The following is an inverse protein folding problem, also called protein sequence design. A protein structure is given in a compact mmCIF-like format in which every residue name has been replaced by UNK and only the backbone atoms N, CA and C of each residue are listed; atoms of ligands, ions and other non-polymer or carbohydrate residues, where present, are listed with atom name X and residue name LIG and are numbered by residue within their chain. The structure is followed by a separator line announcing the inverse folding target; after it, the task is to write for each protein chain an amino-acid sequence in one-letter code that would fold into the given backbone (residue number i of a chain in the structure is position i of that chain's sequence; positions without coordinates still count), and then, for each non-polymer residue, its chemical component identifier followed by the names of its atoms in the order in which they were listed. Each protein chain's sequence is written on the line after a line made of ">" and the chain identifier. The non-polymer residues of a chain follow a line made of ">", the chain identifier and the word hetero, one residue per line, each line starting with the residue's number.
data_IF_246414346659
#
_entry.id   IF_246414346659
#
_cell.length_a   1.000
_cell.length_b   1.000
_cell.length_c   1.000
_cell.angle_alpha   90.00
_cell.angle_beta   90.00
_cell.angle_gamma   90.00
#
_symmetry.space_group_name_H-M   'P 1'
#
loop_
_entity.id
_entity.type
_entity.pdbx_description
1 polymer ?
#
# COMPACT_ATOMS: atom_id res chain seq x y z
N UNK A 1 47.90 -69.74 -18.97
CA UNK A 1 47.62 -69.12 -17.99
C UNK A 1 47.97 -67.15 -17.80
N UNK A 2 46.82 -66.67 -18.14
CA UNK A 2 47.62 -65.26 -18.55
C UNK A 2 46.74 -64.39 -17.11
N UNK A 3 46.92 -64.20 -15.89
CA UNK A 3 46.55 -62.84 -15.16
C UNK A 3 46.61 -61.61 -15.61
N UNK A 4 45.21 -61.07 -15.61
CA UNK A 4 45.26 -59.78 -16.19
C UNK A 4 44.76 -59.19 -14.29
N UNK A 5 45.75 -58.12 -14.38
CA UNK A 5 45.93 -57.00 -13.07
C UNK A 5 45.05 -56.04 -13.77
N UNK A 6 43.79 -55.91 -12.77
CA UNK A 6 42.97 -54.24 -13.07
C UNK A 6 43.41 -53.68 -11.88
N UNK A 7 44.31 -52.52 -12.29
CA UNK A 7 44.09 -51.11 -11.46
C UNK A 7 42.86 -50.54 -11.13
N UNK A 8 42.65 -50.59 -10.15
CA UNK A 8 41.66 -49.34 -9.53
C UNK A 8 42.46 -47.68 -9.43
N UNK A 9 41.94 -47.42 -10.05
CA UNK A 9 42.43 -45.90 -9.27
C UNK A 9 41.33 -45.34 -8.33
N UNK A 10 41.46 -44.64 -7.23
CA UNK A 10 40.70 -43.81 -6.66
C UNK A 10 40.17 -42.61 -7.31
N UNK A 11 38.50 -42.72 -7.24
CA UNK A 11 38.89 -41.07 -7.82
C UNK A 11 38.23 -40.02 -6.30
N UNK A 12 39.11 -39.34 -6.33
CA UNK A 12 39.21 -38.18 -5.04
C UNK A 12 37.84 -37.18 -5.36
N UNK A 13 36.73 -37.40 -4.86
CA UNK A 13 35.91 -36.09 -4.69
C UNK A 13 36.26 -35.15 -4.15
N UNK A 14 36.81 -33.86 -4.49
CA UNK A 14 37.19 -32.78 -3.46
C UNK A 14 35.22 -31.76 -3.44
N UNK A 15 35.67 -31.64 -2.20
CA UNK A 15 33.86 -30.98 -2.06
C UNK A 15 34.31 -29.18 -2.62
N UNK A 16 33.41 -28.82 -3.30
CA UNK A 16 33.25 -27.54 -4.03
C UNK A 16 32.82 -26.77 -2.61
N UNK A 17 33.83 -26.43 -1.71
CA UNK A 17 33.45 -25.14 -1.03
C UNK A 17 32.61 -24.01 -1.61
N UNK A 18 31.47 -23.56 -1.89
CA UNK A 18 30.62 -22.68 -2.23
C UNK A 18 31.07 -21.40 -1.32
N UNK A 19 31.93 -20.37 -2.01
CA UNK A 19 31.95 -19.36 -0.77
C UNK A 19 30.60 -18.29 -1.14
N UNK A 20 29.98 -18.71 -0.06
CA UNK A 20 28.85 -17.39 -0.11
C UNK A 20 29.23 -15.98 -0.49
N UNK A 21 28.67 -15.49 -1.73
CA UNK A 21 29.48 -13.84 -1.00
C UNK A 21 28.67 -13.37 0.02
N UNK A 22 28.97 -12.87 1.03
CA UNK A 22 28.33 -11.94 1.75
C UNK A 22 27.78 -10.41 1.08
N UNK A 23 26.44 -10.00 0.35
CA UNK A 23 26.77 -8.53 -0.09
C UNK A 23 26.99 -7.66 1.29
N UNK A 24 28.30 -7.14 0.92
CA UNK A 24 28.32 -6.37 2.50
C UNK A 24 26.87 -4.77 2.48
N UNK A 25 25.95 -4.84 1.46
CA UNK A 25 25.34 -3.49 1.58
C UNK A 25 23.83 -4.23 2.09
N UNK A 26 23.27 -3.85 3.54
CA UNK A 26 22.17 -4.21 3.98
C UNK A 26 21.08 -3.95 2.81
N UNK A 27 20.86 -4.44 1.79
CA UNK A 27 19.43 -4.82 1.48
C UNK A 27 18.48 -5.47 2.06
N UNK A 28 17.87 -4.54 2.58
CA UNK A 28 16.56 -5.61 2.91
C UNK A 28 15.95 -6.60 1.81
N UNK A 29 16.44 -8.17 2.25
CA UNK A 29 15.83 -8.88 1.65
C UNK A 29 14.16 -8.65 1.47
N UNK A 30 13.60 -8.24 0.20
CA UNK A 30 12.13 -7.39 0.06
C UNK A 30 11.38 -8.73 0.17
N UNK A 31 11.90 -10.34 0.93
CA UNK A 31 10.56 -11.18 0.60
C UNK A 31 9.30 -10.78 0.64
N UNK A 32 9.02 -9.70 0.37
CA UNK A 32 7.44 -8.61 -0.19
C UNK A 32 7.21 -9.12 -1.47
N UNK A 33 6.16 -9.94 -2.43
CA UNK A 33 5.81 -9.89 -3.53
C UNK A 33 6.43 -8.55 -4.44
N UNK A 34 6.36 -8.62 -5.40
CA UNK A 34 6.69 -7.07 -6.00
C UNK A 34 5.92 -6.50 -6.20
N UNK A 35 5.88 -4.89 -5.87
CA UNK A 35 5.27 -4.06 -5.94
C UNK A 35 4.38 -3.90 -7.37
N UNK A 36 2.97 -4.28 -8.05
CA UNK A 36 2.56 -3.63 -9.06
C UNK A 36 1.64 -3.13 -8.78
N UNK A 37 1.40 -1.54 -7.72
CA UNK A 37 1.18 -0.39 -7.61
C UNK A 37 2.46 0.00 -6.79
N UNK A 38 2.04 1.24 -7.32
CA UNK A 38 3.19 2.81 -6.47
C UNK A 38 2.35 4.07 -6.68
N UNK A 39 2.62 4.77 -5.86
CA UNK A 39 1.95 5.93 -6.38
C UNK A 39 2.76 6.97 -5.19
N UNK A 40 2.94 8.09 -6.01
CA UNK A 40 4.02 9.54 -5.11
C UNK A 40 3.06 10.30 -4.51
N UNK A 41 1.46 10.38 -4.88
CA UNK A 41 1.04 11.30 -4.64
C UNK A 41 -0.86 10.93 -4.37
N UNK A 42 -1.22 11.70 -3.30
CA UNK A 42 -2.72 11.16 -2.36
C UNK A 42 -3.67 12.95 -2.58
N UNK A 43 -5.04 12.62 -3.23
CA UNK A 43 -5.50 14.28 -3.25
C UNK A 43 -6.32 13.87 -2.11
N UNK A 44 -6.22 15.34 -1.00
CA UNK A 44 -7.55 15.39 0.08
C UNK A 44 -8.56 15.34 -0.70
N UNK A 45 -9.34 15.06 0.28
CA UNK A 45 -11.42 14.99 0.04
C UNK A 45 -12.01 16.59 -0.06
N UNK A 46 -12.72 16.77 -1.48
CA UNK A 46 -13.09 18.20 -1.22
C UNK A 46 -13.72 18.63 -2.43
N UNK A 47 -14.97 19.76 -2.68
CA UNK A 47 -15.53 20.12 -3.54
C UNK A 47 -16.79 18.97 -3.45
N UNK A 48 -16.60 18.43 -4.60
CA UNK A 48 -17.87 17.72 -5.06
C UNK A 48 -18.29 16.31 -4.65
N UNK A 49 -16.95 15.81 -3.90
CA UNK A 49 -16.45 14.76 -2.83
C UNK A 49 -17.17 14.95 -1.68
N UNK A 50 -17.25 15.69 -1.06
CA UNK A 50 -17.46 15.96 0.25
C UNK A 50 -18.91 15.67 0.14
N UNK A 51 -19.16 14.22 1.35
CA UNK A 51 -20.02 13.88 1.15
C UNK A 51 -21.22 13.42 0.55
N UNK A 52 -20.58 13.19 -0.41
CA UNK A 52 -21.15 12.55 -1.81
C UNK A 52 -20.10 12.44 -2.88
N UNK A 53 -20.94 11.91 -4.22
CA UNK A 53 -20.22 11.32 -5.15
C UNK A 53 -18.95 9.97 -4.77
N UNK A 54 -19.76 8.85 -4.06
CA UNK A 54 -18.62 7.93 -3.45
C UNK A 54 -17.68 7.44 -4.86
N UNK A 55 -16.37 7.37 -4.52
CA UNK A 55 -15.24 6.45 -5.44
C UNK A 55 -15.64 5.13 -5.28
N UNK A 56 -16.13 4.05 -5.87
CA UNK A 56 -16.15 2.69 -5.92
C UNK A 56 -17.05 2.66 -3.84
N UNK A 57 -18.01 3.14 -4.09
CA UNK A 57 -18.55 2.98 -3.16
C UNK A 57 -18.25 3.47 -1.40
N UNK A 58 -17.27 3.82 -1.44
CA UNK A 58 -16.73 4.32 -0.79
C UNK A 58 -17.03 6.10 -0.26
N UNK A 59 -17.50 7.12 0.49
CA UNK A 59 -18.12 8.20 0.63
C UNK A 59 -16.63 9.16 1.02
N UNK A 60 -16.00 10.24 0.59
CA UNK A 60 -15.82 11.22 0.94
C UNK A 60 -16.28 11.71 2.68
N UNK A 61 -15.21 12.22 3.41
CA UNK A 61 -15.75 12.86 4.85
C UNK A 61 -16.73 14.15 4.28
N UNK A 62 -17.18 14.38 5.46
CA UNK A 62 -17.76 16.10 5.35
C UNK A 62 -17.29 17.46 5.31
N UNK A 63 -15.83 17.41 5.52
CA UNK A 63 -15.41 18.22 5.72
C UNK A 63 -13.80 18.07 4.74
N UNK A 64 -13.89 18.94 4.07
CA UNK A 64 -12.39 19.36 3.12
C UNK A 64 -11.14 18.90 3.79
N UNK A 65 -10.52 18.23 3.31
CA UNK A 65 -8.90 17.70 3.17
C UNK A 65 -7.75 17.90 3.05
N UNK A 66 -6.93 18.49 3.42
CA UNK A 66 -5.76 18.57 2.60
C UNK A 66 -4.49 17.68 3.28
N UNK A 67 -4.02 17.60 1.52
CA UNK A 67 -2.70 16.86 1.91
C UNK A 67 -1.19 17.61 1.69
N UNK A 68 0.03 17.68 2.51
CA UNK A 68 0.81 18.16 2.32
C UNK A 68 1.76 16.74 0.78
N UNK A 69 2.27 15.77 1.53
CA UNK A 69 2.48 14.74 0.72
C UNK A 69 2.10 13.37 1.27
N UNK A 70 1.96 12.29 0.00
CA UNK A 70 1.41 10.97 0.24
C UNK A 70 2.61 9.85 -0.65
N UNK A 71 2.89 9.01 -0.53
CA UNK A 71 3.29 7.94 -1.29
C UNK A 71 3.14 6.74 -1.00
N UNK A 72 3.34 5.55 -1.35
CA UNK A 72 2.95 3.93 -1.00
C UNK A 72 3.29 3.29 -1.99
N UNK A 73 2.87 2.15 -1.42
CA UNK A 73 3.07 0.57 -2.35
C UNK A 73 2.21 -0.45 -1.74
N UNK A 74 1.73 -1.04 -2.85
CA UNK A 74 0.98 -2.15 -2.66
C UNK A 74 1.51 -3.48 -3.54
N UNK A 75 1.60 -4.39 -2.89
CA UNK A 75 2.40 -5.69 -3.58
C UNK A 75 0.72 -6.66 -3.74
N UNK A 76 1.87 -7.49 -4.51
CA UNK A 76 0.94 -8.51 -5.09
C UNK A 76 0.30 -9.81 -4.27
N UNK A 77 0.90 -9.58 -3.41
CA UNK A 77 0.68 -10.51 -2.08
C UNK A 77 -0.53 -9.97 -0.66
N UNK A 78 -0.44 -8.40 -1.01
CA UNK A 78 -1.25 -7.73 -0.11
C UNK A 78 -0.75 -7.05 0.77
N UNK A 79 0.83 -6.87 0.68
CA UNK A 79 1.32 -5.76 1.88
C UNK A 79 1.17 -4.50 0.85
N UNK A 80 0.54 -3.66 1.87
CA UNK A 80 0.21 -2.45 1.70
C UNK A 80 1.42 -1.30 2.56
N UNK A 81 1.73 -0.48 2.11
CA UNK A 81 2.33 0.80 2.86
C UNK A 81 2.17 1.90 2.27
N UNK A 82 1.55 2.87 3.04
CA UNK A 82 1.21 3.99 2.81
C UNK A 82 1.97 4.91 4.02
N UNK A 83 3.04 6.15 3.31
CA UNK A 83 3.80 7.33 4.17
C UNK A 83 2.62 8.56 3.94
N UNK A 84 2.28 9.19 5.36
CA UNK A 84 1.07 9.85 5.25
C UNK A 84 1.62 11.35 5.82
N UNK A 85 1.56 12.32 5.26
CA UNK A 85 2.10 13.83 6.21
C UNK A 85 1.40 14.79 6.02
N UNK A 86 1.32 15.47 6.94
CA UNK A 86 0.62 16.66 6.58
C UNK A 86 -1.07 16.21 6.62
N UNK A 87 -1.67 15.42 6.65
CA UNK A 87 -3.10 15.18 6.29
C UNK A 87 -4.25 15.86 7.54
N UNK A 88 -4.67 17.26 7.47
CA UNK A 88 -5.33 17.78 7.94
C UNK A 88 -6.69 18.77 7.53
N UNK A 89 -7.20 19.24 7.94
CA UNK A 89 -8.18 20.36 7.67
C UNK A 89 -7.84 21.64 6.92
N UNK A 90 -7.82 21.87 5.87
CA UNK A 90 -7.54 23.40 5.30
C UNK A 90 -8.38 24.26 5.77
N UNK A 91 -7.28 25.58 6.03
CA UNK A 91 -7.65 27.01 5.90
C UNK A 91 -8.77 27.56 5.06
N UNK A 92 -9.59 26.55 5.49
CA UNK A 92 -11.04 26.77 4.30
C UNK A 92 -12.29 27.27 5.18
N UNK A 93 -13.35 28.64 5.16
CA UNK A 93 -14.39 28.88 5.44
C UNK A 93 -14.99 27.81 5.78
N UNK A 94 -15.10 26.35 4.93
CA UNK A 94 -16.41 25.23 5.61
C UNK A 94 -15.68 24.95 6.98
N UNK A 95 -14.57 24.53 6.96
CA UNK A 95 -14.24 24.05 8.34
C UNK A 95 -14.18 25.21 9.38
N UNK A 96 -15.10 24.18 10.98
CA UNK A 96 -14.32 25.35 11.98
C UNK A 96 -12.95 25.29 12.66
N UNK A 97 -12.93 27.17 13.14
CA UNK A 97 -11.93 27.58 13.07
C UNK A 97 -11.12 26.88 13.78
N UNK A 98 -11.14 26.12 15.15
CA UNK A 98 -10.59 25.59 15.88
C UNK A 98 -9.83 24.11 15.44
N UNK A 99 -10.46 23.15 13.73
CA UNK A 99 -10.15 22.42 13.29
C UNK A 99 -9.16 22.74 12.61
N UNK A 100 -8.68 23.86 11.93
CA UNK A 100 -8.11 24.72 10.75
C UNK A 100 -6.58 24.17 11.38
N UNK A 101 -6.03 23.73 9.95
CA UNK A 101 -4.88 23.14 10.65
C UNK A 101 -4.04 21.92 11.59
N UNK A 102 -5.16 21.19 11.39
CA UNK A 102 -5.01 20.27 12.46
C UNK A 102 -5.85 18.71 11.98
N UNK A 103 -5.65 17.58 11.82
CA UNK A 103 -6.11 16.17 12.06
C UNK A 103 -6.63 16.04 13.45
N UNK A 104 -8.02 15.51 13.54
CA UNK A 104 -8.21 15.45 14.91
C UNK A 104 -8.46 14.14 15.36
N UNK A 105 -8.65 13.39 13.59
CA UNK A 105 -8.68 11.67 13.80
C UNK A 105 -7.19 11.37 14.85
N UNK A 106 -7.61 10.15 15.47
CA UNK A 106 -6.31 9.50 16.18
C UNK A 106 -5.67 8.57 15.82
N UNK A 107 -6.43 8.09 14.35
CA UNK A 107 -5.91 6.71 13.64
C UNK A 107 -6.41 7.33 12.22
N UNK A 108 -5.21 6.66 11.19
CA UNK A 108 -5.70 6.67 9.88
C UNK A 108 -5.63 5.23 9.64
N UNK A 109 -6.57 4.43 8.40
CA UNK A 109 -6.50 3.27 7.72
C UNK A 109 -6.22 3.71 6.56
N UNK A 110 -5.97 2.41 6.07
CA UNK A 110 -5.61 2.05 4.45
C UNK A 110 -6.87 1.53 4.17
N UNK A 111 -7.11 1.79 2.85
CA UNK A 111 -8.46 0.49 2.54
C UNK A 111 -7.54 0.62 0.63
N UNK A 112 -7.84 -0.85 0.59
CA UNK A 112 -7.86 -0.87 -1.03
C UNK A 112 -9.32 -1.25 -1.44
N UNK A 113 -9.64 -0.31 -2.84
CA UNK A 113 -10.67 -0.78 -3.82
C UNK A 113 -10.76 -1.64 -4.33
N UNK A 114 -10.50 -2.89 -5.40
CA UNK A 114 -10.34 -3.70 -6.49
C UNK A 114 -11.45 -3.64 -7.14
N UNK A 115 -11.33 -3.70 -8.36
CA UNK A 115 -12.48 -4.29 -9.43
C UNK A 115 -12.00 -5.87 -9.20
N UNK A 116 -13.20 -7.18 -9.09
CA UNK A 116 -12.73 -8.46 -9.36
C UNK A 116 -14.21 -9.35 -9.56
N UNK A 117 -13.73 -10.66 -10.47
CA UNK A 117 -14.56 -10.96 -10.54
C UNK A 117 -15.77 -11.52 -9.94
N UNK A 118 -17.06 -11.88 -9.85
CA UNK A 118 -18.46 -12.11 -9.25
C UNK A 118 -18.09 -14.06 -8.89
N UNK A 119 -17.82 -14.16 -9.97
CA UNK A 119 -17.62 -15.90 -10.11
C UNK A 119 -18.98 -16.23 -10.83
N UNK A 120 -19.74 -15.01 -11.71
CA UNK A 120 -20.91 -15.23 -12.77
C UNK A 120 -20.51 -14.47 -13.67
N UNK A 121 -19.33 -13.82 -13.89
CA UNK A 121 -19.28 -13.35 -15.45
C UNK A 121 -19.36 -11.63 -15.30
N UNK A 122 -19.49 -11.07 -14.03
CA UNK A 122 -19.52 -10.09 -13.61
C UNK A 122 -18.79 -9.73 -12.80
N UNK A 123 -19.00 -7.77 -13.14
CA UNK A 123 -17.25 -7.56 -12.21
C UNK A 123 -18.23 -6.85 -10.65
N UNK A 124 -17.71 -6.90 -9.51
CA UNK A 124 -17.66 -6.27 -8.13
C UNK A 124 -16.68 -5.68 -8.08
N UNK A 125 -16.86 -4.71 -7.02
CA UNK A 125 -15.97 -3.60 -6.00
C UNK A 125 -15.66 -4.25 -5.34
N UNK A 126 -14.39 -4.55 -4.78
CA UNK A 126 -13.75 -5.40 -3.24
C UNK A 126 -13.57 -4.37 -2.79
N UNK A 127 -13.78 -3.92 -1.46
CA UNK A 127 -12.93 -2.92 -0.54
C UNK A 127 -12.42 -3.65 0.79
N UNK A 128 -10.97 -3.35 0.94
CA UNK A 128 -10.52 -4.29 1.72
C UNK A 128 -9.59 -3.05 2.71
N UNK A 129 -10.36 -3.08 3.82
CA UNK A 129 -9.68 -1.88 5.17
C UNK A 129 -8.39 -2.36 6.00
N UNK A 130 -7.17 -1.49 6.26
CA UNK A 130 -6.82 -2.04 7.39
C UNK A 130 -7.17 -1.57 8.80
N UNK A 131 -6.69 -2.11 9.67
CA UNK A 131 -6.86 -1.73 11.12
C UNK A 131 -6.42 -0.32 10.81
N UNK A 132 -6.47 0.44 12.08
CA UNK A 132 -6.05 1.74 12.34
C UNK A 132 -4.91 2.33 12.94
N UNK A 133 -3.79 2.73 12.40
CA UNK A 133 -2.37 3.44 12.62
C UNK A 133 -2.44 4.65 12.90
N UNK A 134 -1.72 4.78 14.35
CA UNK A 134 -1.78 6.03 14.92
C UNK A 134 -1.51 6.98 14.02
N UNK A 135 -2.41 8.56 14.19
CA UNK A 135 -2.51 9.48 13.58
C UNK A 135 -1.77 10.56 14.53
N UNK A 136 -0.83 11.61 13.97
CA UNK A 136 -0.33 12.93 14.79
C UNK A 136 -1.27 14.35 14.05
N UNK A 137 -1.45 14.74 15.54
CA UNK A 137 -2.18 16.18 15.10
C UNK A 137 -1.68 16.73 14.13
N UNK A 138 -1.04 16.74 13.29
CA UNK A 138 -0.31 17.27 12.33
C UNK A 138 0.22 16.70 11.26
N UNK A 139 -1.09 15.30 11.22
CA UNK A 139 -2.24 14.47 10.06
C UNK A 139 -0.61 13.50 9.21
N UNK A 140 0.25 13.48 10.24
CA UNK A 140 1.44 11.84 9.87
C UNK A 140 0.74 11.09 9.93
N UNK A 141 0.85 9.71 9.62
CA UNK A 141 0.79 8.70 9.60
C UNK A 141 1.51 7.99 8.38
N UNK A 142 2.05 6.01 9.04
CA UNK A 142 3.00 5.19 8.76
C UNK A 142 1.71 4.07 8.53
N UNK A 143 1.57 4.05 7.41
CA UNK A 143 0.42 2.65 7.58
C UNK A 143 1.33 1.34 6.83
N UNK A 144 1.36 0.42 7.98
CA UNK A 144 1.82 -1.09 6.95
C UNK A 144 1.13 -2.24 7.09
N UNK A 145 0.50 -3.11 6.36
CA UNK A 145 -0.95 -3.88 6.73
C UNK A 145 -0.28 -5.03 5.50
N UNK A 146 -0.60 -6.14 5.38
CA UNK A 146 -1.35 -7.54 5.16
C UNK A 146 -2.02 -7.29 4.68
N UNK A 147 -3.32 -7.11 3.59
CA UNK A 147 -4.30 -7.54 3.21
C UNK A 147 -4.90 -8.69 2.56
N UNK A 148 -5.79 -8.99 2.90
CA UNK A 148 -6.51 -10.43 2.40
C UNK A 148 -7.50 -9.62 1.14
N UNK A 149 -6.54 -9.52 -0.01
CA UNK A 149 -6.89 -8.82 -1.50
C UNK A 149 -7.48 -10.38 -2.21
N UNK A 150 -8.62 -10.07 -3.05
CA UNK A 150 -9.07 -10.72 -3.88
C UNK A 150 -8.41 -11.54 -4.91
N UNK A 151 -8.80 -12.32 -5.04
CA UNK A 151 -7.64 -13.28 -6.31
C UNK A 151 -7.42 -12.37 -7.49
N UNK A 152 -8.11 -12.00 -8.01
CA UNK A 152 -8.22 -11.10 -8.75
C UNK A 152 -8.65 -9.11 -8.26
N UNK A 153 -7.49 -8.38 -8.42
CA UNK A 153 -7.50 -7.23 -7.77
C UNK A 153 -7.08 -6.41 -9.31
N UNK A 154 -8.03 -5.94 -9.85
CA UNK A 154 -7.80 -4.86 -10.69
C UNK A 154 -8.25 -3.10 -10.93
N UNK A 155 -7.40 -2.33 -11.40
CA UNK A 155 -7.26 -1.29 -11.66
C UNK A 155 -7.46 -0.83 -9.59
N UNK A 156 -6.64 -1.36 -9.17
CA UNK A 156 -6.60 -1.13 -7.30
C UNK A 156 -6.91 0.82 -7.18
N UNK A 157 -7.42 1.12 -6.32
CA UNK A 157 -7.30 2.30 -5.83
C UNK A 157 -7.08 2.20 -4.73
N UNK A 158 -6.30 3.02 -3.91
CA UNK A 158 -5.58 3.21 -2.58
C UNK A 158 -6.23 4.75 -1.86
N UNK A 159 -6.83 4.77 -0.70
CA UNK A 159 -7.34 5.48 0.19
C UNK A 159 -6.55 5.66 1.47
N UNK A 160 -6.90 6.88 2.18
CA UNK A 160 -6.66 6.81 3.64
C UNK A 160 -8.17 7.14 3.95
N UNK A 161 -8.42 6.48 5.00
CA UNK A 161 -9.69 7.06 5.78
C UNK A 161 -9.58 7.12 7.04
N UNK A 162 -10.87 7.69 7.83
CA UNK A 162 -11.28 7.64 9.42
C UNK A 162 -10.63 6.52 9.78
N UNK A 163 -10.21 6.23 10.94
CA UNK A 163 -10.19 5.64 11.66
C UNK A 163 -11.22 5.07 12.52
N UNK A 164 -12.32 6.03 12.94
CA UNK A 164 -13.60 5.77 13.19
C UNK A 164 -15.06 5.52 12.51
N UNK A 165 -14.60 6.06 11.16
CA UNK A 165 -15.82 6.05 10.17
C UNK A 165 -15.37 5.06 9.10
N UNK A 166 -16.13 5.10 7.95
CA UNK A 166 -15.73 4.05 6.72
C UNK A 166 -15.97 5.58 5.54
N UNK A 167 -15.45 6.44 5.51
CA UNK A 167 -15.21 7.87 5.07
C UNK A 167 -13.57 8.05 4.33
N UNK A 168 -13.66 8.55 3.44
CA UNK A 168 -12.07 8.61 2.89
C UNK A 168 -11.87 9.97 3.14
N UNK A 169 -10.54 10.26 3.71
CA UNK A 169 -9.90 11.53 3.93
C UNK A 169 -8.69 11.79 2.88
N UNK A 170 -8.68 10.83 2.09
CA UNK A 170 -7.42 11.21 1.01
C UNK A 170 -7.56 10.13 -0.27
N UNK A 171 -7.36 9.99 -1.52
CA UNK A 171 -7.08 9.34 -2.20
C UNK A 171 -6.40 8.99 -3.25
N UNK A 172 -5.38 8.16 -3.88
CA UNK A 172 -4.24 7.81 -4.47
C UNK A 172 -4.57 8.42 -5.75
N UNK A 173 -3.02 9.59 -6.59
CA UNK A 173 -3.64 10.32 -7.54
C UNK A 173 -2.24 9.44 -8.58
N UNK A 174 -2.89 9.35 -10.12
CA UNK A 174 -2.61 8.74 -10.38
C UNK A 174 -0.87 10.19 -10.97
N UNK A 175 0.28 9.66 -10.92
CA UNK A 175 1.64 10.82 -11.66
C UNK A 175 1.12 10.45 -13.12
N UNK A 176 0.67 11.27 -13.78
CA UNK A 176 0.92 11.52 -15.35
C UNK A 176 2.51 11.57 -15.12
N UNK A 177 3.13 10.56 -16.08
CA UNK A 177 4.32 10.89 -16.63
C UNK A 177 4.46 12.12 -17.60
N UNK A 178 4.95 13.27 -17.49
CA UNK A 178 4.88 14.78 -17.78
C UNK A 178 5.65 14.26 -19.20
N UNK A 179 5.15 14.89 -20.46
CA UNK A 179 5.95 14.56 -21.74
C UNK A 179 7.63 14.59 -21.21
#
# INVERSE_FOLDING_TARGET
>A
MKRTLLWFLPFVLLPLTGLAASNPDGAFDDEDGRPFLSFGSMYGVDGAFISNNAIRGVLGDELPWQIKSAHGKLTSDGHLHISVRGLVFPNDPAVPPDLRGINDEPTFRGLVSCLSDDGKGGIVTVNVATQGFAATRSGNSDIHARLALPAQCVAPIVFVLSGSEDKWFAVMGQEVAGP
#
